data_IF_433566238117
#
_entry.id   IF_433566238117
#
_cell.length_a   1.000
_cell.length_b   1.000
_cell.length_c   1.000
_cell.angle_alpha   90.00
_cell.angle_beta   90.00
_cell.angle_gamma   90.00
#
_symmetry.space_group_name_H-M   'P 1'
#
loop_
_entity.id
_entity.type
_entity.pdbx_description
1 polymer ?
#
# COMPACT_ATOMS: atom_id res chain seq x y z
N UNK A 1 -13.50 -3.35 -15.34
CA UNK A 1 -12.24 -3.84 -14.59
C UNK A 1 -13.02 -4.25 -13.32
N UNK A 2 -14.09 -4.29 -13.17
CA UNK A 2 -14.95 -4.84 -11.82
C UNK A 2 -14.71 -6.69 -11.33
N UNK A 3 -15.03 -7.28 -12.49
CA UNK A 3 -15.21 -8.82 -11.92
C UNK A 3 -13.32 -8.64 -11.52
N UNK A 4 -12.17 -8.60 -12.08
CA UNK A 4 -10.94 -8.58 -11.42
C UNK A 4 -10.53 -8.30 -10.58
N UNK A 5 -10.77 -6.98 -9.94
CA UNK A 5 -11.06 -6.69 -8.43
C UNK A 5 -11.72 -7.09 -7.44
N UNK A 6 -12.93 -7.37 -7.64
CA UNK A 6 -13.43 -8.61 -6.82
C UNK A 6 -12.99 -9.88 -6.67
N UNK A 7 -12.48 -10.07 -7.54
CA UNK A 7 -11.26 -11.06 -7.23
C UNK A 7 -10.76 -11.53 -6.70
N UNK A 8 -9.51 -10.32 -6.86
CA UNK A 8 -8.25 -10.00 -5.88
C UNK A 8 -8.75 -9.81 -4.76
N UNK A 9 -9.78 -8.84 -4.47
CA UNK A 9 -10.37 -8.63 -3.12
C UNK A 9 -10.83 -9.85 -1.93
N UNK A 10 -11.14 -11.37 -2.69
CA UNK A 10 -11.06 -12.28 -2.04
C UNK A 10 -9.80 -13.08 -1.51
N UNK A 11 -8.14 -12.61 -2.12
CA UNK A 11 -7.33 -12.95 -1.89
C UNK A 11 -6.29 -12.51 -1.39
N UNK A 12 -6.73 -11.77 -0.27
CA UNK A 12 -5.44 -10.93 0.71
C UNK A 12 -4.18 -11.72 1.20
N UNK A 13 -3.33 -10.48 1.39
CA UNK A 13 -2.51 -11.64 2.14
C UNK A 13 -2.65 -12.40 3.55
N UNK A 14 -2.02 -13.14 3.88
CA UNK A 14 -2.11 -14.05 4.81
C UNK A 14 -1.89 -13.18 6.47
N UNK A 15 -3.49 -12.76 7.38
CA UNK A 15 -3.78 -12.14 8.82
C UNK A 15 -2.56 -12.65 9.70
N UNK A 16 -2.00 -13.42 9.21
CA UNK A 16 -0.37 -13.52 10.48
C UNK A 16 0.46 -13.21 9.78
N UNK A 17 0.88 -13.03 8.88
CA UNK A 17 2.45 -12.11 8.34
C UNK A 17 3.06 -11.32 8.68
N UNK A 18 4.36 -11.24 8.24
CA UNK A 18 4.87 -10.30 9.27
C UNK A 18 4.81 -9.23 8.89
N UNK A 19 3.94 -8.55 9.53
CA UNK A 19 3.72 -6.77 9.50
C UNK A 19 5.30 -5.82 9.54
N UNK A 20 6.31 -6.25 9.97
CA UNK A 20 7.68 -6.06 10.08
C UNK A 20 8.25 -5.93 8.99
N UNK A 21 8.14 -6.60 8.48
CA UNK A 21 8.58 -7.18 7.05
C UNK A 21 7.67 -6.28 6.15
N UNK A 22 6.63 -6.29 6.14
CA UNK A 22 5.62 -5.29 5.37
C UNK A 22 6.12 -4.20 5.30
N UNK A 23 5.76 -3.85 6.40
CA UNK A 23 6.73 -1.86 7.08
C UNK A 23 7.89 -1.81 5.87
N UNK A 24 9.17 -2.59 6.66
CA UNK A 24 10.06 -2.50 5.84
C UNK A 24 10.30 -2.52 3.81
N UNK A 25 9.23 -3.59 3.72
CA UNK A 25 9.39 -3.46 2.05
C UNK A 25 8.32 -1.89 1.68
N UNK A 26 7.02 -1.62 2.24
CA UNK A 26 6.54 -0.26 1.86
C UNK A 26 7.22 0.75 1.97
N UNK A 27 8.17 0.98 2.73
CA UNK A 27 9.50 2.61 2.76
C UNK A 27 9.96 2.65 1.36
N UNK A 28 9.70 3.75 0.66
CA UNK A 28 10.05 4.25 -0.77
C UNK A 28 9.21 4.91 -1.40
N UNK A 29 9.24 4.96 -2.25
CA UNK A 29 8.74 5.59 -3.51
C UNK A 29 8.07 4.67 -4.66
N UNK A 30 6.00 4.88 -4.64
CA UNK A 30 5.50 4.01 -5.16
C UNK A 30 4.92 4.90 -6.60
N UNK A 31 4.99 4.62 -7.43
CA UNK A 31 4.25 5.14 -9.11
C UNK A 31 2.66 4.83 -8.88
N UNK A 32 2.03 5.19 -9.27
CA UNK A 32 0.50 4.91 -9.37
C UNK A 32 -0.01 5.81 -10.89
N UNK A 33 -0.99 5.14 -11.33
CA UNK A 33 -1.56 5.91 -12.17
C UNK A 33 -1.68 7.52 -12.37
N UNK A 34 -2.25 7.97 -10.54
CA UNK A 34 -2.34 9.22 -10.84
C UNK A 34 -1.30 9.75 -10.06
N UNK A 35 -0.30 9.65 -9.19
CA UNK A 35 1.05 10.21 -8.80
C UNK A 35 1.68 9.26 -7.93
N UNK A 36 3.05 9.69 -7.91
CA UNK A 36 3.81 8.67 -7.22
C UNK A 36 3.69 8.86 -5.64
N UNK A 37 3.66 8.38 -4.82
CA UNK A 37 3.40 7.89 -3.21
C UNK A 37 4.63 7.75 -2.84
N UNK A 38 5.04 8.46 -1.42
CA UNK A 38 6.65 8.19 -0.56
C UNK A 38 5.77 8.00 0.52
N UNK A 39 6.28 7.03 1.04
CA UNK A 39 6.40 6.07 2.59
C UNK A 39 7.43 5.69 3.32
N UNK A 40 7.66 6.99 4.42
CA UNK A 40 8.82 6.90 5.06
C UNK A 40 8.63 6.35 6.60
N UNK A 41 9.99 5.70 6.58
CA UNK A 41 10.16 4.56 7.40
C UNK A 41 9.41 5.28 9.12
N UNK A 42 9.48 6.66 9.16
CA UNK A 42 8.98 7.23 10.41
C UNK A 42 7.63 7.66 10.55
N UNK A 43 7.10 6.58 9.21
CA UNK A 43 5.29 6.27 9.67
C UNK A 43 4.56 7.81 9.48
N UNK A 44 5.16 8.54 7.98
CA UNK A 44 5.11 9.82 7.17
C UNK A 44 4.78 9.04 5.96
N UNK A 45 3.21 9.78 5.30
CA UNK A 45 3.88 9.56 3.63
C UNK A 45 3.05 10.67 2.94
N UNK A 46 2.90 10.61 1.88
CA UNK A 46 1.89 11.37 0.76
C UNK A 46 2.54 11.73 -0.45
N UNK A 47 2.64 12.61 -1.29
CA UNK A 47 2.80 12.33 -2.74
C UNK A 47 4.04 12.85 -2.98
N UNK A 48 5.00 12.69 -4.17
CA UNK A 48 6.24 13.37 -4.55
C UNK A 48 5.98 14.72 -4.79
N UNK A 49 6.72 15.99 -4.99
CA UNK A 49 6.37 17.23 -4.87
C UNK A 49 5.42 17.72 -4.07
N UNK A 50 4.58 17.21 -3.36
CA UNK A 50 3.61 17.46 -2.66
C UNK A 50 4.01 17.35 -0.63
N UNK A 51 2.86 17.98 -0.06
CA UNK A 51 2.62 17.49 1.69
C UNK A 51 3.09 16.33 2.06
N UNK A 52 4.54 15.45 2.54
CA UNK A 52 4.58 14.38 3.39
C UNK A 52 4.10 14.14 4.72
N UNK A 53 2.70 14.36 5.40
CA UNK A 53 2.53 15.11 6.75
C UNK A 53 1.18 13.80 7.16
N UNK A 54 0.87 12.97 6.30
CA UNK A 54 0.01 12.16 6.73
C UNK A 54 0.97 10.77 7.26
N UNK A 55 0.03 10.07 8.37
CA UNK A 55 0.52 9.18 8.73
C UNK A 55 0.16 7.99 8.07
N UNK A 56 1.25 6.88 8.21
CA UNK A 56 0.61 5.16 8.06
C UNK A 56 1.29 4.49 8.89
N UNK A 57 0.51 3.19 8.79
CA UNK A 57 0.85 1.99 9.90
C UNK A 57 0.71 0.22 8.70
N UNK A 58 0.95 -0.49 9.17
CA UNK A 58 1.05 -1.60 9.14
C UNK A 58 0.21 -2.71 10.44
N UNK A 59 -0.42 -3.26 10.22
CA UNK A 59 -1.28 -4.06 11.25
C UNK A 59 -1.18 -5.53 11.32
N UNK A 60 -0.89 -6.34 11.42
CA UNK A 60 -1.54 -7.73 10.43
C UNK A 60 -1.01 -7.33 9.00
N UNK A 61 -1.69 -7.79 8.47
CA UNK A 61 -1.86 -7.75 6.85
C UNK A 61 -2.79 -6.47 6.12
N UNK A 62 -3.05 -5.53 7.55
CA UNK A 62 -3.55 -4.38 7.12
C UNK A 62 -2.95 -2.82 6.93
N UNK A 63 -2.81 -2.44 5.89
CA UNK A 63 -2.44 -0.88 5.64
C UNK A 63 -3.81 0.18 6.46
N UNK A 64 -3.10 1.31 6.86
CA UNK A 64 -3.82 2.14 7.88
C UNK A 64 -3.09 3.35 7.39
N UNK A 65 -4.46 4.15 6.56
CA UNK A 65 -3.76 5.49 6.69
C UNK A 65 -4.90 6.22 6.29
N UNK A 66 -4.74 7.20 7.53
CA UNK A 66 -6.00 7.96 7.91
C UNK A 66 -7.45 7.16 7.41
N UNK A 67 -8.41 7.58 7.27
CA UNK A 67 -9.70 7.41 6.29
C UNK A 67 -9.84 6.26 5.51
N UNK A 68 -8.34 5.45 5.07
CA UNK A 68 -8.30 4.52 4.13
C UNK A 68 -7.64 3.50 4.77
N UNK A 69 -8.14 2.60 5.19
CA UNK A 69 -7.84 1.28 5.73
C UNK A 69 -8.29 0.11 4.92
N UNK A 70 -7.38 -0.83 4.60
CA UNK A 70 -7.99 -2.37 3.70
C UNK A 70 -6.50 -3.34 4.14
N UNK A 71 -6.94 -4.66 3.51
CA UNK A 71 -5.87 -5.36 3.91
C UNK A 71 -5.20 -5.31 2.47
N UNK A 72 -3.70 -5.75 2.38
CA UNK A 72 -2.66 -5.72 1.60
C UNK A 72 -2.80 -7.20 0.87
N UNK A 73 -2.89 -6.99 -0.44
CA UNK A 73 -3.11 -8.27 -1.35
C UNK A 73 -1.61 -9.10 -1.55
N UNK A 74 -0.79 -8.26 -1.91
CA UNK A 74 0.50 -7.85 -2.12
C UNK A 74 1.41 -7.04 -2.10
N UNK A 75 2.47 -6.96 -1.69
CA UNK A 75 3.39 -6.28 -1.05
C UNK A 75 5.00 -7.15 -1.01
N UNK A 76 5.90 -6.82 -2.42
CA UNK A 76 7.09 -7.65 -2.56
C UNK A 76 8.24 -5.55 -3.38
N UNK A 77 9.01 -6.14 -3.71
CA UNK A 77 10.78 -5.15 -3.93
C UNK A 77 9.50 -4.59 -5.00
N UNK A 78 8.81 -5.11 -5.67
CA UNK A 78 8.13 -4.70 -7.61
C UNK A 78 6.81 -4.03 -7.29
N UNK A 79 5.97 -4.52 -6.30
CA UNK A 79 4.54 -4.71 -6.64
C UNK A 79 3.97 -3.65 -4.87
N UNK A 80 3.22 -3.18 -4.71
CA UNK A 80 2.53 -2.64 -3.73
C UNK A 80 1.06 -2.65 -4.26
N UNK A 81 -0.07 -3.45 -4.09
CA UNK A 81 -1.02 -3.75 -4.15
C UNK A 81 -2.03 -3.82 -2.95
N UNK A 82 -3.44 -3.38 -2.63
CA UNK A 82 -3.78 -3.21 -1.37
C UNK A 82 -5.42 -2.73 -2.26
N UNK A 83 -6.54 -3.35 -0.96
CA UNK A 83 -7.52 -3.07 -1.37
C UNK A 83 -8.13 -2.11 -0.09
N UNK A 84 -8.93 -1.49 -0.57
CA UNK A 84 -9.65 -0.41 0.47
C UNK A 84 -11.36 0.16 -0.33
N UNK A 85 -12.24 -0.27 0.87
CA UNK A 85 -13.42 -0.06 0.84
C UNK A 85 -13.69 -0.62 -0.79
N UNK A 86 -14.65 -0.32 -1.97
CA UNK A 86 -14.96 -1.01 -3.02
C UNK A 86 -14.16 -1.23 -4.08
N UNK A 87 -12.70 -0.76 -3.73
CA UNK A 87 -11.21 -0.31 -4.75
C UNK A 87 -10.26 -1.13 -4.34
N UNK A 88 -9.44 -1.77 -5.60
CA UNK A 88 -8.16 -2.08 -5.68
C UNK A 88 -7.04 -1.15 -6.46
N UNK A 89 -6.02 -0.95 -5.15
CA UNK A 89 -4.87 0.48 -5.81
C UNK A 89 -3.57 -0.60 -5.86
N UNK A 90 -3.09 -0.29 -7.06
CA UNK A 90 -1.89 -0.68 -8.12
C UNK A 90 -0.96 0.27 -7.84
N UNK A 91 0.23 -0.21 -7.35
CA UNK A 91 1.40 0.82 -7.57
C UNK A 91 2.59 -0.27 -8.12
N UNK A 92 3.62 0.45 -8.64
CA UNK A 92 4.60 -0.21 -8.91
C UNK A 92 6.06 0.56 -8.11
N UNK A 93 6.97 -0.36 -8.04
CA UNK A 93 8.05 0.75 -7.38
C UNK A 93 8.42 1.58 -8.19
N UNK A 94 9.20 2.57 -8.13
CA UNK A 94 10.27 3.93 -8.24
C UNK A 94 11.37 2.92 -8.49
N UNK A 95 11.99 2.71 -9.53
CA UNK A 95 13.80 2.24 -9.65
C UNK A 95 14.38 3.73 -9.88
N UNK A 96 15.24 3.57 -8.71
CA UNK A 96 16.04 4.89 -8.98
C UNK A 96 17.28 4.83 -10.13
#
# INVERSE_FOLDING_TARGET
MTAINSELQKHPAPKAIDSKKLRQLLVGKWESPRRTYVYRANGKCGSEGGPINSNWRIQGNQLIQGDLSGPIILLNQDYFIYSSRDSVFFHSRVKE
#
